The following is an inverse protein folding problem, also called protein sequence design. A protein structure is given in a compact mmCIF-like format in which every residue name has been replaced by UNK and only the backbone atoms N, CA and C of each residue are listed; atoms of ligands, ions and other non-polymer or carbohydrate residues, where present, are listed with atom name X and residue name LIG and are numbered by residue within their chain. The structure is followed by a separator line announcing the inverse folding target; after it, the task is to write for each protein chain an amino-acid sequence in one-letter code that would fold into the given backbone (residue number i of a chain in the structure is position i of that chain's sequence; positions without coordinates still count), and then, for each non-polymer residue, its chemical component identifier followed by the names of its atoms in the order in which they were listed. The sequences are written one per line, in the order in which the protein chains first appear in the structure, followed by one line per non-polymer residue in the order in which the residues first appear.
data_IF_505202715934
#
_entry.id   IF_505202715934
#
_cell.length_a   1.000
_cell.length_b   1.000
_cell.length_c   1.000
_cell.angle_alpha   90.00
_cell.angle_beta   90.00
_cell.angle_gamma   90.00
#
_symmetry.space_group_name_H-M   'P 1'
#
loop_
_entity.id
_entity.type
_entity.pdbx_description
1 polymer ?
#
# COMPACT_ATOMS: atom_id res chain seq x y z
N UNK A 1 -64.54 -14.11 -25.36
CA UNK A 1 -63.28 -14.08 -24.24
C UNK A 1 -64.05 -13.03 -23.31
N UNK A 2 -65.07 -12.64 -23.48
CA UNK A 2 -65.86 -12.12 -21.91
C UNK A 2 -66.56 -12.34 -21.10
N UNK A 3 -67.21 -13.82 -21.62
CA UNK A 3 -68.04 -14.83 -20.24
C UNK A 3 -67.20 -15.75 -19.96
N UNK A 4 -65.81 -15.97 -19.81
CA UNK A 4 -65.39 -16.66 -18.87
C UNK A 4 -64.99 -15.79 -17.20
N UNK A 5 -65.66 -15.80 -16.67
CA UNK A 5 -65.37 -15.10 -14.95
C UNK A 5 -64.47 -16.22 -14.11
N UNK A 6 -64.18 -17.48 -14.16
CA UNK A 6 -63.33 -17.57 -13.49
C UNK A 6 -61.98 -17.34 -13.79
N UNK A 7 -61.48 -16.85 -15.35
CA UNK A 7 -60.50 -16.45 -15.91
C UNK A 7 -60.50 -14.74 -15.54
N UNK A 8 -61.29 -14.28 -15.69
CA UNK A 8 -61.54 -12.49 -15.24
C UNK A 8 -61.11 -12.50 -13.94
N UNK A 9 -61.60 -13.24 -12.77
CA UNK A 9 -61.48 -13.34 -11.24
C UNK A 9 -59.85 -13.69 -10.96
N UNK A 10 -59.15 -14.54 -12.04
CA UNK A 10 -57.90 -15.07 -11.44
C UNK A 10 -57.02 -13.90 -12.24
N UNK A 11 -57.46 -12.75 -13.63
CA UNK A 11 -56.64 -11.77 -13.88
C UNK A 11 -57.26 -10.85 -12.96
N UNK A 12 -57.87 -10.33 -12.32
CA UNK A 12 -58.23 -9.12 -11.40
C UNK A 12 -57.09 -9.56 -10.33
N UNK A 13 -57.58 -11.02 -9.80
CA UNK A 13 -56.73 -11.28 -8.16
C UNK A 13 -55.11 -10.91 -8.64
N UNK A 14 -54.90 -11.29 -9.69
CA UNK A 14 -53.05 -11.41 -9.91
C UNK A 14 -52.72 -9.62 -10.05
N UNK A 15 -53.83 -9.01 -10.75
CA UNK A 15 -53.36 -7.34 -10.75
C UNK A 15 -53.89 -6.85 -9.15
N UNK A 16 -54.05 -7.25 -8.72
CA UNK A 16 -54.82 -6.93 -7.04
C UNK A 16 -53.39 -7.40 -6.39
N UNK A 17 -53.19 -8.69 -6.15
CA UNK A 17 -51.83 -9.00 -5.96
C UNK A 17 -50.11 -8.67 -6.41
N UNK A 18 -50.56 -8.44 -7.60
CA UNK A 18 -49.14 -7.55 -8.13
C UNK A 18 -49.26 -5.43 -7.48
N UNK A 19 -50.64 -5.01 -7.56
CA UNK A 19 -50.80 -3.95 -6.95
C UNK A 19 -50.07 -3.65 -5.31
N UNK A 20 -50.80 -4.87 -4.75
CA UNK A 20 -50.74 -4.86 -3.70
C UNK A 20 -48.79 -5.13 -2.91
N UNK A 21 -48.16 -5.78 -4.55
CA UNK A 21 -46.83 -6.12 -4.20
C UNK A 21 -46.38 -4.55 -4.25
N UNK A 22 -46.82 -3.63 -4.84
CA UNK A 22 -46.06 -2.53 -5.71
C UNK A 22 -46.07 -1.25 -4.56
N UNK A 23 -47.78 -1.24 -3.62
CA UNK A 23 -47.87 -0.62 -2.37
C UNK A 23 -46.60 -0.61 -1.34
N UNK A 24 -46.83 -2.00 -1.68
CA UNK A 24 -45.75 -2.32 -0.41
C UNK A 24 -44.64 -2.01 -0.37
N UNK A 25 -43.73 -2.49 -1.24
CA UNK A 25 -42.55 -2.07 -2.21
C UNK A 25 -42.36 -0.32 -2.11
N UNK A 26 -43.18 0.25 -2.75
CA UNK A 26 -43.18 1.94 -2.64
C UNK A 26 -43.10 2.18 -0.92
N UNK A 27 -43.60 1.40 -0.06
CA UNK A 27 -43.96 2.23 1.32
C UNK A 27 -42.73 1.64 2.43
N UNK A 28 -42.20 0.56 1.44
CA UNK A 28 -40.49 -0.14 2.51
C UNK A 28 -39.69 0.89 2.11
N UNK A 29 -39.84 1.45 1.12
CA UNK A 29 -38.74 1.95 -0.10
C UNK A 29 -38.59 3.19 0.53
N UNK A 30 -39.87 3.81 0.87
CA UNK A 30 -39.79 5.27 1.57
C UNK A 30 -39.85 5.44 3.17
N UNK A 31 -40.19 4.48 3.79
CA UNK A 31 -39.83 4.40 5.15
C UNK A 31 -37.68 3.83 5.10
N UNK A 32 -37.30 3.21 4.67
CA UNK A 32 -35.91 2.80 4.55
C UNK A 32 -35.30 4.14 4.16
N UNK A 33 -35.61 4.91 2.95
CA UNK A 33 -35.06 6.23 2.72
C UNK A 33 -35.21 7.72 3.81
N UNK A 34 -36.53 7.47 4.75
CA UNK A 34 -36.81 8.37 5.69
C UNK A 34 -35.31 8.67 6.58
N UNK A 35 -34.74 9.93 6.21
CA UNK A 35 -33.64 10.52 6.83
C UNK A 35 -33.48 10.85 8.72
N UNK A 36 -35.11 10.13 9.22
CA UNK A 36 -35.05 10.32 10.59
C UNK A 36 -35.17 8.97 11.24
N UNK A 37 -35.40 8.01 10.36
CA UNK A 37 -35.42 6.43 10.80
C UNK A 37 -33.83 5.61 10.65
N UNK A 38 -33.41 5.43 12.02
CA UNK A 38 -32.10 4.97 12.17
C UNK A 38 -30.67 5.99 11.96
N UNK A 39 -30.74 7.18 11.90
CA UNK A 39 -29.67 8.17 11.82
C UNK A 39 -28.46 7.27 12.20
N UNK A 40 -26.92 7.55 11.64
CA UNK A 40 -25.94 7.19 12.04
C UNK A 40 -25.63 8.09 13.27
N UNK A 41 -25.66 7.44 14.46
CA UNK A 41 -25.29 8.52 15.26
C UNK A 41 -23.67 8.58 16.34
N UNK A 42 -23.22 7.04 15.50
CA UNK A 42 -22.01 6.89 16.28
C UNK A 42 -20.62 5.99 15.53
N UNK A 43 -19.58 6.91 15.05
CA UNK A 43 -18.25 6.09 14.12
C UNK A 43 -17.36 5.78 14.81
N UNK A 44 -16.92 4.55 15.58
CA UNK A 44 -16.12 3.94 16.03
C UNK A 44 -14.86 3.79 15.21
N UNK A 45 -13.73 4.37 15.82
CA UNK A 45 -12.16 3.37 15.02
C UNK A 45 -12.29 2.43 15.90
N UNK A 46 -11.89 1.23 15.25
CA UNK A 46 -11.47 0.02 15.99
C UNK A 46 -10.33 -0.30 16.22
N UNK A 47 -9.50 0.18 15.55
CA UNK A 47 -7.99 0.33 16.04
C UNK A 47 -7.37 2.20 15.88
N UNK A 48 -6.76 2.18 17.44
CA UNK A 48 -6.41 3.53 17.21
C UNK A 48 -5.19 3.80 16.10
N UNK A 49 -5.15 4.58 15.02
CA UNK A 49 -4.54 4.86 13.91
C UNK A 49 -3.00 5.32 14.53
N UNK A 50 -1.72 5.30 14.61
CA UNK A 50 -1.01 5.48 14.75
C UNK A 50 -0.24 6.63 14.31
N UNK A 51 0.11 6.69 13.09
CA UNK A 51 0.14 8.11 11.83
C UNK A 51 -1.21 9.08 11.41
N UNK A 52 -2.21 8.32 11.31
CA UNK A 52 -3.77 9.41 10.63
C UNK A 52 -4.20 10.10 12.51
N UNK A 53 -4.47 11.42 12.04
CA UNK A 53 -4.87 12.23 13.54
C UNK A 53 -6.51 11.34 13.61
N UNK A 54 -6.72 11.10 14.55
CA UNK A 54 -8.07 10.32 14.76
C UNK A 54 -9.14 11.42 14.74
N UNK A 55 -8.86 12.23 15.76
CA UNK A 55 -9.77 14.11 15.24
C UNK A 55 -9.70 14.12 13.80
N UNK A 56 -9.35 14.28 12.83
CA UNK A 56 -8.86 14.57 11.54
C UNK A 56 -10.15 13.64 10.50
N UNK A 57 -10.19 12.37 10.92
CA UNK A 57 -10.78 11.42 10.50
C UNK A 57 -12.41 11.11 10.70
N UNK A 58 -12.73 11.39 12.41
CA UNK A 58 -14.07 11.57 13.01
C UNK A 58 -14.76 12.97 12.75
N UNK A 59 -13.58 14.03 12.34
CA UNK A 59 -14.37 15.06 11.84
C UNK A 59 -14.42 15.08 10.04
N UNK A 60 -13.71 14.65 9.48
CA UNK A 60 -14.33 14.18 7.80
C UNK A 60 -15.45 13.44 7.68
N UNK A 61 -15.36 12.49 8.68
CA UNK A 61 -16.08 11.35 8.47
C UNK A 61 -17.79 11.73 9.17
N UNK A 62 -17.64 13.21 10.24
CA UNK A 62 -19.36 13.87 10.57
C UNK A 62 -19.64 14.57 9.68
N UNK A 63 -18.60 14.99 8.77
CA UNK A 63 -19.43 15.84 7.49
C UNK A 63 -19.86 15.53 6.35
N UNK A 64 -19.19 14.42 6.06
CA UNK A 64 -19.87 13.71 5.00
C UNK A 64 -20.69 12.54 5.13
N UNK A 65 -21.24 11.87 6.72
CA UNK A 65 -22.13 10.96 6.78
C UNK A 65 -23.54 11.39 6.74
N UNK A 66 -23.84 10.95 5.29
CA UNK A 66 -25.21 11.89 4.95
C UNK A 66 -26.42 10.36 4.92
N UNK A 67 -27.61 10.45 5.50
CA UNK A 67 -28.15 9.69 5.03
C UNK A 67 -28.83 9.02 6.46
N UNK A 68 -29.51 6.89 6.29
CA UNK A 68 -29.28 7.06 7.51
C UNK A 68 -28.49 5.21 7.26
N UNK A 69 -29.05 4.53 8.54
CA UNK A 69 -27.63 2.86 8.40
C UNK A 69 -27.80 2.60 7.72
N UNK A 70 -29.35 2.59 6.91
CA UNK A 70 -29.56 1.64 5.92
C UNK A 70 -28.89 2.14 4.42
N UNK A 71 -29.07 3.78 4.39
CA UNK A 71 -28.59 4.62 3.31
C UNK A 71 -27.42 5.10 2.66
N UNK A 72 -26.53 5.29 4.00
CA UNK A 72 -25.05 5.90 4.04
C UNK A 72 -24.49 4.88 3.15
N UNK A 73 -23.59 5.99 2.31
CA UNK A 73 -22.65 5.34 1.30
C UNK A 73 -21.39 4.87 1.69
N UNK A 74 -21.37 3.89 1.96
CA UNK A 74 -19.90 3.14 2.30
C UNK A 74 -18.72 3.15 1.61
N UNK A 75 -19.21 2.83 0.47
CA UNK A 75 -17.99 2.84 -0.61
C UNK A 75 -17.90 4.87 -1.08
N UNK A 76 -18.75 5.17 -0.64
CA UNK A 76 -17.90 6.97 -0.94
C UNK A 76 -16.92 7.49 0.15
N UNK A 77 -17.23 6.80 1.87
CA UNK A 77 -16.75 6.90 2.92
C UNK A 77 -15.29 6.55 2.18
N UNK A 78 -15.06 4.56 2.01
CA UNK A 78 -14.01 4.67 1.92
C UNK A 78 -13.00 5.48 0.86
N UNK A 79 -13.63 5.65 0.32
CA UNK A 79 -12.57 5.92 -1.08
C UNK A 79 -12.21 7.38 -0.67
N UNK A 80 -12.41 8.11 0.06
CA UNK A 80 -12.20 9.29 0.92
C UNK A 80 -10.92 8.94 1.69
N UNK A 81 -11.22 8.05 2.93
CA UNK A 81 -10.57 7.79 3.80
C UNK A 81 -9.08 6.90 3.22
N UNK A 82 -9.35 6.39 2.33
CA UNK A 82 -7.88 5.96 1.38
C UNK A 82 -7.13 6.68 0.56
N UNK A 83 -7.77 8.05 0.39
CA UNK A 83 -6.69 9.18 -0.03
C UNK A 83 -5.84 9.62 0.96
N UNK A 84 -5.55 9.78 1.92
CA UNK A 84 -5.12 9.67 3.28
C UNK A 84 -3.80 9.17 3.17
N UNK A 85 -2.81 10.22 3.49
CA UNK A 85 -1.19 9.42 2.90
C UNK A 85 -0.78 8.35 3.61
N UNK A 86 -1.21 7.82 5.04
CA UNK A 86 -1.01 6.89 5.41
C UNK A 86 -1.71 5.60 5.52
N UNK A 87 -3.00 5.38 4.53
CA UNK A 87 -3.61 4.75 4.66
C UNK A 87 -3.76 4.14 4.00
N UNK A 88 -3.06 2.79 3.95
CA UNK A 88 -3.32 1.71 3.01
C UNK A 88 -4.70 1.06 2.25
N UNK A 89 -5.50 0.24 3.61
CA UNK A 89 -6.69 0.78 3.24
C UNK A 89 -7.84 0.51 4.79
N UNK A 90 -8.92 0.21 4.26
CA UNK A 90 -10.06 1.16 5.30
C UNK A 90 -11.32 -0.11 4.75
N UNK A 91 -11.86 -0.70 5.83
CA UNK A 91 -12.77 -1.35 6.08
C UNK A 91 -13.84 -0.66 7.05
N UNK A 92 -14.74 -0.76 6.39
CA UNK A 92 -16.32 0.13 7.46
C UNK A 92 -17.59 -1.20 7.07
N UNK A 93 -17.95 -0.96 8.70
CA UNK A 93 -18.91 -1.89 8.62
C UNK A 93 -20.22 -1.51 9.52
N UNK A 94 -21.14 -1.91 9.28
CA UNK A 94 -22.51 -1.57 9.82
C UNK A 94 -22.84 -2.04 11.37
N UNK A 95 -22.47 -1.17 12.46
CA UNK A 95 -23.06 -2.05 13.36
C UNK A 95 -24.58 -1.62 13.98
N UNK A 96 -25.41 -2.31 14.31
CA UNK A 96 -26.97 -2.34 14.69
C UNK A 96 -27.09 -1.95 15.37
N UNK A 97 -27.73 -0.40 16.36
CA UNK A 97 -28.52 -0.42 14.99
C UNK A 97 -28.23 1.31 14.54
N UNK A 98 -27.12 2.10 15.13
CA UNK A 98 -26.70 3.02 14.77
C UNK A 98 -25.25 3.56 13.91
N UNK A 99 -24.57 2.27 14.36
CA UNK A 99 -23.29 2.53 14.62
C UNK A 99 -22.59 2.46 13.32
N UNK A 100 -21.23 3.21 12.65
CA UNK A 100 -20.41 2.47 11.89
C UNK A 100 -19.23 1.88 12.64
N UNK A 101 -18.35 0.53 12.29
CA UNK A 101 -17.48 0.55 12.24
C UNK A 101 -16.26 0.69 11.31
N UNK A 102 -15.29 1.34 11.65
CA UNK A 102 -14.22 2.09 10.75
C UNK A 102 -12.81 1.33 11.17
N UNK A 103 -12.11 0.19 10.73
CA UNK A 103 -10.89 0.15 10.89
C UNK A 103 -9.90 0.35 9.65
N UNK A 104 -8.86 0.72 9.54
CA UNK A 104 -7.70 1.02 9.11
C UNK A 104 -6.34 0.10 9.10
N UNK A 105 -6.08 -0.25 8.17
CA UNK A 105 -4.87 -0.40 8.07
C UNK A 105 -3.51 0.60 7.30
N UNK A 106 -2.80 1.07 7.85
CA UNK A 106 -1.73 1.72 7.52
C UNK A 106 -0.59 1.53 6.73
N UNK A 107 0.09 2.08 5.97
CA UNK A 107 1.44 1.75 5.70
C UNK A 107 2.64 1.50 6.23
N UNK A 108 3.46 0.82 6.29
CA UNK A 108 4.59 0.57 6.95
C UNK A 108 5.73 0.89 6.03
N UNK A 109 6.40 2.28 6.14
CA UNK A 109 7.27 2.01 5.40
C UNK A 109 8.57 1.98 5.79
N UNK A 110 8.90 1.49 4.57
CA UNK A 110 10.53 0.58 4.63
C UNK A 110 11.96 0.82 3.82
N UNK A 111 11.35 1.87 2.56
CA UNK A 111 12.23 2.49 2.00
C UNK A 111 11.72 4.03 1.14
N UNK A 112 12.96 4.89 1.36
CA UNK A 112 12.16 6.18 0.25
C UNK A 112 11.91 5.97 -1.14
N UNK A 113 11.23 5.89 -2.22
CA UNK A 113 11.17 5.78 -3.57
C UNK A 113 11.33 7.01 -4.20
N UNK A 114 12.44 6.84 -5.07
CA UNK A 114 12.74 8.04 -6.24
C UNK A 114 12.68 9.29 -5.23
N UNK A 115 13.29 9.82 -3.81
CA UNK A 115 13.23 10.88 -3.12
C UNK A 115 11.60 11.68 -3.08
N UNK A 116 11.25 10.93 -3.30
CA UNK A 116 9.90 11.70 -3.54
C UNK A 116 8.10 11.11 -2.74
N UNK A 117 8.37 9.84 -2.42
CA UNK A 117 7.36 8.77 -1.89
C UNK A 117 8.30 7.58 -1.51
N UNK A 118 7.41 6.88 -0.68
CA UNK A 118 7.76 5.69 0.44
C UNK A 118 7.41 4.57 -0.53
N UNK A 119 7.66 3.64 0.29
CA UNK A 119 7.41 2.21 0.10
C UNK A 119 6.98 1.49 0.97
N UNK A 120 6.35 0.34 0.99
CA UNK A 120 5.94 0.21 2.33
C UNK A 120 6.19 -1.69 2.23
N UNK A 121 6.38 -2.69 3.63
CA UNK A 121 6.49 -3.99 3.26
C UNK A 121 5.87 -4.68 2.19
N UNK A 122 4.53 -4.09 1.87
CA UNK A 122 4.04 -5.29 0.25
C UNK A 122 4.97 -4.89 -1.12
N UNK A 123 5.56 -3.74 -0.90
CA UNK A 123 6.68 -3.35 -2.51
C UNK A 123 5.09 -1.96 -2.87
N UNK A 124 4.42 -1.28 -2.47
CA UNK A 124 3.68 -0.84 -3.00
C UNK A 124 4.31 1.06 -2.10
N UNK A 125 4.23 1.88 -3.59
CA UNK A 125 4.60 3.01 -3.41
C UNK A 125 3.31 3.72 -3.34
N UNK A 126 3.52 5.09 -2.02
CA UNK A 126 2.66 5.83 -1.42
C UNK A 126 3.32 7.03 -1.04
N UNK A 127 2.14 8.15 -1.37
CA UNK A 127 2.79 9.37 -1.14
C UNK A 127 2.49 9.80 0.73
N UNK A 128 3.96 10.11 1.15
CA UNK A 128 3.81 10.83 2.44
C UNK A 128 5.19 11.22 2.84
N UNK A 129 4.95 12.01 3.80
CA UNK A 129 6.27 12.07 4.55
C UNK A 129 6.84 11.71 5.23
N UNK A 130 7.92 11.48 5.83
CA UNK A 130 9.02 10.60 6.95
C UNK A 130 9.66 11.08 7.23
N UNK A 131 10.17 11.32 8.44
CA UNK A 131 11.29 11.83 9.50
C UNK A 131 12.44 10.72 10.18
N UNK A 132 11.78 9.14 9.40
CA UNK A 132 12.39 7.99 9.80
C UNK A 132 13.67 8.12 8.37
N UNK A 133 14.91 7.48 9.64
CA UNK A 133 15.93 7.41 8.51
C UNK A 133 15.58 5.92 7.82
N UNK A 134 15.69 5.95 6.56
CA UNK A 134 15.20 5.00 5.91
C UNK A 134 16.04 4.66 4.73
N UNK A 135 16.80 3.35 3.82
CA UNK A 135 17.23 3.29 2.64
C UNK A 135 16.31 3.70 1.56
N UNK A 136 17.02 4.09 0.61
CA UNK A 136 16.73 4.58 -0.96
C UNK A 136 16.22 3.91 -1.93
N UNK A 137 15.60 3.63 -2.40
CA UNK A 137 15.40 2.98 -3.28
C UNK A 137 15.01 3.84 -4.41
N UNK A 138 15.34 3.13 -5.76
CA UNK A 138 15.68 3.79 -7.23
C UNK A 138 15.09 3.33 -8.42
N UNK A 139 14.19 3.40 -9.44
CA UNK A 139 13.45 2.11 -9.86
C UNK A 139 12.84 2.82 -10.83
N UNK A 140 12.27 2.44 -11.78
CA UNK A 140 11.14 2.61 -13.02
C UNK A 140 10.04 2.41 -12.48
N UNK A 141 8.92 2.89 -12.58
CA UNK A 141 7.94 3.07 -12.18
C UNK A 141 7.21 1.18 -12.22
N UNK A 142 6.53 1.36 -11.55
CA UNK A 142 6.15 -0.48 -11.33
C UNK A 142 7.13 -1.90 -10.91
N UNK A 143 8.40 -1.24 -10.63
CA UNK A 143 9.03 -2.32 -10.44
C UNK A 143 9.70 -2.17 -9.39
N UNK A 144 9.09 -1.23 -7.73
CA UNK A 144 8.92 -1.23 -6.07
C UNK A 144 8.46 -2.95 -5.33
N UNK A 145 8.13 -3.66 -5.58
CA UNK A 145 8.28 -5.12 -5.47
C UNK A 145 9.24 -5.68 -6.16
N UNK A 146 10.06 -5.51 -7.22
CA UNK A 146 11.10 -6.07 -7.17
C UNK A 146 12.79 -5.50 -6.54
N UNK A 147 12.61 -4.56 -6.08
CA UNK A 147 13.45 -3.78 -5.68
C UNK A 147 13.60 -4.03 -4.32
N UNK A 148 12.70 -4.14 -3.57
CA UNK A 148 12.13 -4.48 -2.30
C UNK A 148 12.76 -5.88 -2.05
N UNK A 149 12.32 -6.75 -2.38
CA UNK A 149 12.87 -8.09 -2.67
C UNK A 149 14.39 -8.26 -2.93
N UNK A 150 14.88 -7.42 -3.81
CA UNK A 150 16.25 -7.73 -3.60
C UNK A 150 16.84 -7.31 -2.94
N UNK A 151 16.34 -6.17 -2.18
CA UNK A 151 17.09 -5.61 -1.27
C UNK A 151 16.70 -6.36 0.31
N UNK A 152 15.58 -7.03 0.35
CA UNK A 152 15.92 -8.12 1.35
C UNK A 152 17.05 -9.23 1.28
N UNK A 153 17.09 -9.44 0.14
CA UNK A 153 18.13 -10.95 -0.54
C UNK A 153 19.22 -9.74 -0.72
N UNK A 154 19.60 -9.03 -1.03
CA UNK A 154 21.19 -8.55 -0.17
C UNK A 154 21.54 -8.35 0.57
N UNK A 155 20.80 -7.61 1.90
CA UNK A 155 21.23 -7.13 2.93
C UNK A 155 20.98 -8.41 3.38
N UNK A 156 20.40 -9.52 3.62
CA UNK A 156 20.61 -10.81 3.89
C UNK A 156 21.69 -11.37 4.27
N UNK A 157 22.43 -11.59 2.39
CA UNK A 157 23.87 -11.82 2.23
C UNK A 157 25.19 -10.84 2.94
N UNK A 158 24.92 -9.85 2.63
CA UNK A 158 25.67 -8.87 3.88
C UNK A 158 25.78 -8.66 5.12
N UNK A 159 24.91 -9.27 5.84
CA UNK A 159 24.60 -9.26 7.48
C UNK A 159 25.74 -10.03 7.64
N UNK A 160 26.55 -10.96 7.21
CA UNK A 160 27.65 -11.14 8.31
C UNK A 160 29.08 -10.48 7.96
N UNK A 161 28.90 -9.80 6.87
CA UNK A 161 29.91 -8.14 7.16
C UNK A 161 29.70 -6.97 7.50
N UNK A 162 28.61 -7.11 8.07
CA UNK A 162 27.71 -5.93 9.27
C UNK A 162 27.70 -4.45 8.56
N UNK A 163 27.35 -4.92 6.80
CA UNK A 163 27.30 -3.95 6.25
C UNK A 163 25.78 -4.25 5.72
N UNK A 164 24.73 -2.62 5.89
CA UNK A 164 23.85 -2.40 5.24
C UNK A 164 23.74 -1.94 3.79
N UNK A 165 22.97 -1.93 3.46
CA UNK A 165 22.41 -1.82 2.26
C UNK A 165 21.70 -0.26 2.22
N UNK A 166 21.97 1.26 1.92
CA UNK A 166 21.66 2.23 2.12
C UNK A 166 20.81 3.03 1.08
N UNK A 167 21.29 2.60 0.01
CA UNK A 167 20.60 2.91 -1.34
C UNK A 167 20.91 1.61 -2.44
N UNK A 168 19.28 1.50 -3.04
CA UNK A 168 19.60 0.50 -4.10
C UNK A 168 18.63 1.18 -5.31
N UNK A 169 19.46 0.96 -5.86
CA UNK A 169 19.29 1.54 -7.77
C UNK A 169 18.93 0.50 -8.36
N UNK A 170 18.44 -0.20 -8.93
CA UNK A 170 17.65 -0.56 -10.19
C UNK A 170 17.83 0.73 -11.59
N UNK A 171 18.47 0.14 -12.38
CA UNK A 171 18.67 1.32 -14.08
C UNK A 171 17.37 1.04 -14.42
N UNK A 172 17.20 2.10 -15.67
CA UNK A 172 15.83 1.17 -16.64
C UNK A 172 16.88 0.20 -17.68
N UNK A 173 17.84 0.06 -17.66
CA UNK A 173 18.57 -1.12 -18.14
C UNK A 173 18.23 -2.58 -17.35
N UNK A 174 17.63 -2.40 -16.21
CA UNK A 174 17.67 -3.59 -15.25
C UNK A 174 18.86 -4.09 -14.79
N UNK A 175 20.10 -3.08 -14.52
CA UNK A 175 21.02 -3.02 -13.85
C UNK A 175 21.42 -2.42 -12.39
N UNK A 176 21.44 -3.69 -11.64
CA UNK A 176 21.40 -3.05 -9.94
C UNK A 176 23.22 -2.58 -9.52
N UNK A 177 22.76 -1.75 -9.02
CA UNK A 177 23.95 -0.54 -8.09
C UNK A 177 23.73 -1.00 -6.77
N UNK A 178 24.14 -0.82 -5.53
CA UNK A 178 24.06 -1.04 -3.79
C UNK A 178 24.92 0.25 -3.49
N UNK A 179 24.36 1.03 -3.31
CA UNK A 179 25.33 2.33 -2.10
C UNK A 179 25.43 1.38 -0.51
N UNK A 180 26.78 1.24 0.18
CA UNK A 180 26.84 0.29 1.22
C UNK A 180 26.76 1.49 2.51
N UNK A 181 26.95 0.82 4.04
CA UNK A 181 26.58 2.06 5.04
C UNK A 181 28.57 2.20 5.08
N UNK A 182 29.46 1.84 4.50
CA UNK A 182 30.61 2.71 4.62
C UNK A 182 31.44 3.29 3.18
N UNK A 183 30.07 3.26 2.65
CA UNK A 183 29.90 4.50 1.67
C UNK A 183 30.70 3.77 0.30
N UNK A 184 30.86 2.25 0.26
CA UNK A 184 30.99 1.49 -0.86
C UNK A 184 30.18 1.59 -1.72
N UNK A 185 30.16 1.89 -3.56
CA UNK A 185 29.23 1.30 -4.48
C UNK A 185 29.45 0.07 -5.18
N UNK A 186 28.68 -0.35 -4.94
CA UNK A 186 28.70 -2.00 -5.42
C UNK A 186 28.09 -2.36 -7.15
N UNK A 187 28.47 -2.50 -8.24
CA UNK A 187 27.94 -2.24 -9.22
C UNK A 187 28.04 -4.03 -9.45
N UNK A 188 26.71 -4.46 -9.73
CA UNK A 188 26.39 -5.50 -9.76
C UNK A 188 26.08 -5.84 -11.40
N UNK A 189 25.60 -4.64 -11.78
CA UNK A 189 24.98 -5.44 -13.70
C UNK A 189 23.78 -5.77 -13.56
N UNK A 190 23.50 -6.44 -14.10
CA UNK A 190 21.72 -7.02 -14.82
C UNK A 190 21.34 -8.91 -14.83
N UNK A 191 22.94 -9.36 -14.72
CA UNK A 191 23.12 -10.58 -15.25
C UNK A 191 24.17 -11.32 -13.88
N UNK A 192 23.57 -12.25 -13.37
CA UNK A 192 24.11 -12.84 -12.32
C UNK A 192 24.50 -12.39 -10.83
N UNK A 193 23.51 -11.76 -10.45
CA UNK A 193 23.64 -10.51 -9.34
C UNK A 193 24.11 -11.56 -7.85
N UNK A 194 23.26 -12.34 -7.83
CA UNK A 194 23.42 -13.45 -6.48
C UNK A 194 25.16 -13.88 -6.42
N UNK A 195 25.44 -14.64 -7.77
CA UNK A 195 26.44 -14.71 -7.64
C UNK A 195 27.54 -13.97 -7.69
N UNK A 196 27.87 -12.71 -8.28
CA UNK A 196 28.54 -11.29 -8.10
C UNK A 196 28.24 -10.51 -6.89
N UNK A 197 27.65 -11.22 -6.09
CA UNK A 197 27.92 -10.28 -4.63
C UNK A 197 28.08 -11.21 -3.72
N UNK A 198 27.44 -12.48 -3.86
CA UNK A 198 28.26 -13.43 -3.11
C UNK A 198 30.15 -14.12 -3.18
N UNK A 199 30.68 -13.37 -4.39
CA UNK A 199 31.80 -13.25 -5.51
C UNK A 199 32.36 -11.95 -4.19
N UNK A 200 31.57 -10.49 -4.12
CA UNK A 200 32.02 -9.32 -3.46
C UNK A 200 32.36 -9.93 -1.87
N UNK A 201 31.22 -10.36 -1.29
CA UNK A 201 31.35 -11.03 0.09
C UNK A 201 32.92 -11.46 0.21
N UNK A 202 33.15 -12.58 -0.65
CA UNK A 202 34.54 -13.43 -0.23
C UNK A 202 36.02 -12.49 -0.53
N UNK A 203 35.56 -11.62 -1.42
CA UNK A 203 37.09 -10.75 -1.37
C UNK A 203 36.97 -9.42 -0.83
N UNK A 204 35.93 -9.22 -0.45
CA UNK A 204 35.73 -7.74 0.79
C UNK A 204 36.89 -7.84 1.86
N UNK A 205 37.12 -8.62 2.82
CA UNK A 205 38.23 -8.76 3.71
C UNK A 205 38.98 -8.77 2.83
N UNK A 206 39.59 -8.90 1.91
CA UNK A 206 41.03 -8.89 1.19
C UNK A 206 41.42 -7.39 0.38
N UNK A 207 39.98 -6.79 0.22
CA UNK A 207 39.95 -5.64 -0.30
C UNK A 207 39.96 -4.81 0.46
N UNK A 208 39.69 -4.65 2.06
CA UNK A 208 39.88 -4.38 3.42
C UNK A 208 40.89 -4.44 3.74
N UNK A 209 41.85 -5.35 3.64
CA UNK A 209 42.96 -5.34 3.99
C UNK A 209 43.78 -4.41 3.49
N UNK A 210 43.80 -4.01 2.37
CA UNK A 210 44.37 -3.06 1.47
C UNK A 210 44.95 -1.90 2.02
N UNK A 211 45.76 -0.94 2.18
CA UNK A 211 46.33 0.24 2.99
C UNK A 211 45.70 1.48 2.18
N UNK A 212 45.01 1.34 0.89
CA UNK A 212 43.83 2.22 -0.43
C UNK A 212 42.55 2.03 0.48
N UNK A 213 41.99 0.72 1.02
CA UNK A 213 40.71 0.30 1.44
C UNK A 213 40.20 1.83 1.82
N UNK A 214 40.31 2.33 2.34
CA UNK A 214 39.83 3.83 2.58
C UNK A 214 38.94 4.59 1.49
N UNK A 215 40.16 4.93 0.58
CA UNK A 215 39.78 5.59 -0.50
C UNK A 215 39.15 4.72 -1.70
N UNK A 216 38.32 3.81 -1.09
CA UNK A 216 37.49 3.29 -2.24
C UNK A 216 36.01 3.67 -2.51
N UNK A 217 35.64 3.97 -3.47
CA UNK A 217 34.86 4.86 -3.76
C UNK A 217 33.55 3.62 -4.19
N UNK A 218 34.25 2.75 -5.33
CA UNK A 218 33.32 2.13 -6.34
C UNK A 218 33.95 0.45 -6.07
N UNK A 219 33.29 -0.73 -5.92
CA UNK A 219 33.59 -2.23 -6.77
C UNK A 219 32.65 -2.32 -7.61
N UNK A 220 33.39 -2.55 -9.24
CA UNK A 220 32.74 -2.93 -10.16
C UNK A 220 33.02 -4.27 -10.30
N UNK A 221 31.77 -5.10 -10.11
CA UNK A 221 31.40 -6.95 -10.19
C UNK A 221 31.28 -7.21 -11.61
N UNK A 222 31.11 -6.41 -12.32
CA UNK A 222 30.81 -7.07 -13.70
C UNK A 222 31.24 -7.89 -14.32
N UNK A 223 32.86 -7.55 -14.24
CA UNK A 223 33.34 -8.70 -14.98
C UNK A 223 32.89 -9.97 -14.71
N UNK A 224 33.50 -11.03 -15.99
CA UNK A 224 33.44 -12.20 -15.42
C UNK A 224 34.41 -12.92 -14.93
N UNK A 225 35.28 -12.26 -15.11
CA UNK A 225 36.84 -13.61 -14.20
C UNK A 225 37.47 -12.44 -12.87
N UNK A 226 36.83 -11.28 -12.91
CA UNK A 226 37.74 -10.54 -11.46
C UNK A 226 36.44 -9.20 -10.88
N UNK A 227 37.22 -7.79 -10.58
CA UNK A 227 36.28 -7.09 -10.38
C UNK A 227 37.36 -5.76 -10.49
N UNK A 228 36.57 -4.57 -10.43
CA UNK A 228 37.30 -3.30 -11.11
C UNK A 228 37.06 -2.12 -9.58
N UNK A 229 38.24 -2.13 -8.57
CA UNK A 229 38.11 -0.56 -7.92
C UNK A 229 38.58 0.73 -8.19
N UNK A 230 37.26 1.45 -8.29
CA UNK A 230 37.96 2.64 -8.51
C UNK A 230 37.74 3.45 -6.91
N UNK A 231 39.15 4.31 -6.94
CA UNK A 231 39.36 5.09 -5.93
C UNK A 231 39.04 6.60 -5.92
N UNK A 232 38.57 6.83 -4.76
CA UNK A 232 38.57 8.14 -4.46
C UNK A 232 39.62 9.44 -4.75
N UNK A 233 39.07 10.45 -5.95
CA UNK A 233 40.04 11.69 -6.15
C UNK A 233 40.57 12.09 -4.80
N UNK A 234 42.09 12.52 -4.90
CA UNK A 234 42.73 13.00 -4.27
C UNK A 234 42.37 14.06 -4.06
#
# INVERSE_FOLDING_TARGET
MWDNAPLLRNIANTLFFLSALAVFYGGMHYLVHMPGLLPVKVVRLSNAPERVVADDVQSMLRAQVHGNFFTVDIDQLRGMLEKLPWVRNVSIRREFPDKLLVSFEEHKAVAHWNDIALVNQQGEVFEAESTVVLPDFFGTEGTSPEVLKQFENFSGQLAPLHLGVMQLVLSTRHAWQLHLSNNIVVELGREAMQQRLARFIAVYPYIMAQPTARDIQVVDMRYRDGFAVRLRPA
#
